data_IF_475144919553
#
_entry.id   IF_475144919553
#
_cell.length_a   1.000
_cell.length_b   1.000
_cell.length_c   1.000
_cell.angle_alpha   90.00
_cell.angle_beta   90.00
_cell.angle_gamma   90.00
#
_symmetry.space_group_name_H-M   'P 1'
#
loop_
_entity.id
_entity.type
_entity.pdbx_description
1 polymer ?
#
# COMPACT_ATOMS: atom_id res chain seq x y z
N UNK A 1 12.98 -7.05 28.60
CA UNK A 1 12.90 -8.33 29.20
C UNK A 1 11.43 -8.65 27.99
N UNK A 2 11.79 -9.23 26.84
CA UNK A 2 10.89 -9.69 25.93
C UNK A 2 10.31 -11.07 26.38
N UNK A 3 9.15 -11.30 27.01
CA UNK A 3 8.22 -12.30 27.25
C UNK A 3 8.48 -13.16 26.03
N UNK A 4 9.30 -14.72 25.59
CA UNK A 4 8.38 -15.46 24.89
C UNK A 4 7.65 -15.78 24.66
N UNK A 5 6.39 -15.65 23.20
CA UNK A 5 5.20 -15.75 22.77
C UNK A 5 5.01 -17.34 23.71
N UNK A 6 3.79 -17.04 24.23
CA UNK A 6 3.89 -18.76 24.87
C UNK A 6 3.14 -19.16 23.31
N UNK A 7 3.85 -19.58 22.80
CA UNK A 7 3.33 -20.48 21.75
C UNK A 7 2.31 -21.98 21.97
N UNK A 8 0.88 -21.74 22.07
CA UNK A 8 0.07 -22.96 22.88
C UNK A 8 -0.23 -23.70 21.91
N UNK A 9 0.45 -24.84 21.86
CA UNK A 9 0.34 -26.21 21.91
C UNK A 9 -1.44 -26.82 21.79
N UNK A 10 -1.92 -26.87 20.78
CA UNK A 10 -3.18 -27.56 20.80
C UNK A 10 -3.07 -28.54 21.16
N UNK A 11 -3.91 -29.93 21.61
CA UNK A 11 -4.12 -31.07 21.65
C UNK A 11 -4.67 -31.74 20.63
N UNK A 12 -4.47 -32.43 20.04
CA UNK A 12 -5.02 -33.56 19.11
C UNK A 12 -6.33 -33.81 18.55
N UNK A 13 -7.00 -33.62 19.93
CA UNK A 13 -8.71 -33.68 19.54
C UNK A 13 -9.14 -32.30 19.13
N UNK A 14 -8.42 -31.42 19.94
CA UNK A 14 -8.54 -29.71 19.44
C UNK A 14 -8.04 -29.75 17.57
N UNK A 15 -6.90 -30.30 17.01
CA UNK A 15 -6.89 -30.00 15.44
C UNK A 15 -7.73 -31.13 14.97
N UNK A 16 -8.35 -32.30 15.21
CA UNK A 16 -9.35 -32.98 14.75
C UNK A 16 -10.79 -32.26 14.46
N UNK A 17 -11.15 -31.70 15.63
CA UNK A 17 -12.02 -30.57 15.56
C UNK A 17 -12.47 -29.67 14.89
N UNK A 18 -10.55 -29.00 14.38
CA UNK A 18 -10.76 -28.17 13.23
C UNK A 18 -10.96 -28.79 12.36
N UNK A 19 -10.18 -29.40 12.01
CA UNK A 19 -10.29 -30.61 10.64
C UNK A 19 -12.07 -31.01 10.35
N UNK A 20 -12.54 -31.17 11.11
CA UNK A 20 -13.88 -31.62 10.51
C UNK A 20 -14.64 -29.84 10.50
N UNK A 21 -14.33 -29.10 11.20
CA UNK A 21 -14.64 -27.71 10.70
C UNK A 21 -14.42 -27.30 9.02
N UNK A 22 -13.60 -27.55 8.23
CA UNK A 22 -12.70 -27.25 7.78
C UNK A 22 -13.26 -28.40 6.31
N UNK A 23 -13.43 -29.59 6.47
CA UNK A 23 -14.24 -30.28 5.86
C UNK A 23 -15.97 -29.79 5.56
N UNK A 24 -16.65 -29.17 6.91
CA UNK A 24 -17.78 -28.65 6.64
C UNK A 24 -17.96 -27.35 5.80
N UNK A 25 -16.89 -26.56 5.45
CA UNK A 25 -16.76 -25.57 4.99
C UNK A 25 -16.47 -24.58 6.00
N UNK A 26 -17.15 -24.73 6.90
CA UNK A 26 -17.31 -23.94 8.30
C UNK A 26 -15.83 -23.05 8.68
N UNK A 27 -15.41 -22.13 7.83
CA UNK A 27 -14.49 -21.64 8.27
C UNK A 27 -13.89 -20.39 9.09
N UNK A 28 -15.44 -19.69 9.40
CA UNK A 28 -15.64 -18.93 10.26
C UNK A 28 -15.47 -19.83 11.86
N UNK A 29 -16.08 -20.66 12.06
CA UNK A 29 -16.09 -21.24 13.42
C UNK A 29 -14.85 -21.93 13.21
N UNK A 30 -14.05 -22.33 12.49
CA UNK A 30 -12.64 -22.45 12.38
C UNK A 30 -11.46 -21.79 13.27
N UNK A 31 -11.92 -20.25 12.41
CA UNK A 31 -11.41 -19.40 13.37
C UNK A 31 -11.30 -19.26 14.76
N UNK A 32 -12.97 -19.55 15.20
CA UNK A 32 -13.14 -19.10 16.24
C UNK A 32 -12.61 -20.46 17.18
N UNK A 33 -12.52 -21.36 17.15
CA UNK A 33 -12.13 -22.42 18.06
C UNK A 33 -10.40 -22.34 17.50
N UNK A 34 -9.44 -20.95 17.28
CA UNK A 34 -8.26 -21.09 17.28
C UNK A 34 -7.67 -21.58 16.05
N UNK A 35 -7.87 -22.06 15.03
CA UNK A 35 -7.32 -22.22 13.78
C UNK A 35 -6.18 -21.07 13.35
N UNK A 36 -6.33 -19.96 13.52
CA UNK A 36 -5.23 -18.87 13.74
C UNK A 36 -4.21 -18.70 14.47
N UNK A 37 -4.99 -19.38 15.75
CA UNK A 37 -4.00 -18.82 17.12
C UNK A 37 -2.34 -19.53 16.89
N UNK A 38 -1.41 -18.87 17.83
CA UNK A 38 -0.10 -18.75 17.63
C UNK A 38 0.23 -19.86 18.08
N UNK A 39 0.90 -21.18 17.11
CA UNK A 39 1.15 -22.65 17.54
C UNK A 39 2.10 -23.05 16.54
N UNK A 40 2.55 -23.42 16.56
CA UNK A 40 3.80 -24.30 15.37
C UNK A 40 3.26 -25.17 14.72
N UNK A 41 2.98 -25.02 13.19
CA UNK A 41 2.76 -25.90 11.95
C UNK A 41 3.33 -27.50 12.03
N UNK A 42 3.92 -27.75 13.03
CA UNK A 42 4.49 -28.87 13.42
C UNK A 42 3.32 -29.53 14.40
N UNK A 43 2.66 -29.15 14.90
CA UNK A 43 1.93 -29.79 15.82
C UNK A 43 0.98 -30.30 15.20
N UNK A 44 0.68 -29.99 13.55
CA UNK A 44 -0.35 -30.88 12.70
C UNK A 44 0.43 -32.02 12.49
N UNK A 45 1.81 -32.51 12.48
CA UNK A 45 2.08 -33.73 12.66
C UNK A 45 1.40 -34.80 13.02
N UNK A 46 0.58 -35.12 13.86
CA UNK A 46 -0.30 -35.71 14.46
C UNK A 46 -1.09 -36.19 13.80
N UNK A 47 -1.98 -35.28 13.08
CA UNK A 47 -3.11 -35.59 12.10
C UNK A 47 -2.94 -36.20 11.21
N UNK A 48 -3.54 -37.39 10.51
CA UNK A 48 -3.37 -37.69 9.11
C UNK A 48 -2.97 -36.96 7.74
N UNK A 49 -2.75 -37.98 7.03
CA UNK A 49 -1.54 -36.88 5.52
C UNK A 49 -2.83 -35.76 5.29
N UNK A 50 -3.74 -36.50 4.85
CA UNK A 50 -4.80 -35.19 4.09
C UNK A 50 -5.40 -34.66 5.30
N UNK A 51 -6.27 -34.72 6.36
CA UNK A 51 -5.82 -34.09 7.42
C UNK A 51 -5.05 -32.87 7.57
N UNK A 52 -3.56 -33.02 7.89
CA UNK A 52 -2.85 -32.45 7.78
C UNK A 52 -2.86 -30.98 6.62
N UNK A 53 -2.71 -32.14 5.59
CA UNK A 53 -2.82 -30.97 4.34
C UNK A 53 -3.71 -30.38 4.21
N UNK A 54 -4.56 -30.21 4.43
CA UNK A 54 -6.06 -29.44 4.23
C UNK A 54 -6.05 -28.17 5.32
N UNK A 55 -5.55 -28.43 6.90
CA UNK A 55 -5.26 -27.40 7.61
C UNK A 55 -4.24 -26.58 7.70
N UNK A 56 -2.89 -27.49 7.11
CA UNK A 56 -2.06 -26.30 6.44
C UNK A 56 -2.24 -25.79 5.09
N UNK A 57 -3.31 -25.59 4.79
CA UNK A 57 -3.01 -25.06 3.38
C UNK A 57 -4.26 -24.33 3.66
N UNK A 58 -5.52 -24.41 4.35
CA UNK A 58 -6.38 -23.59 4.51
C UNK A 58 -5.03 -22.11 5.83
N UNK A 59 -4.45 -22.84 6.41
CA UNK A 59 -3.59 -21.71 7.16
C UNK A 59 -2.44 -20.73 6.46
N UNK A 60 -2.31 -21.43 5.57
CA UNK A 60 -1.54 -20.76 4.55
C UNK A 60 -2.18 -19.65 3.34
N UNK A 61 -3.20 -19.95 3.03
CA UNK A 61 -4.41 -19.00 2.08
C UNK A 61 -4.94 -17.89 3.06
N UNK A 62 -5.37 -18.45 4.46
CA UNK A 62 -6.00 -16.89 5.26
C UNK A 62 -4.34 -15.91 5.46
N UNK A 63 -3.52 -16.70 6.40
CA UNK A 63 -2.02 -15.92 5.97
C UNK A 63 -1.87 -14.76 5.23
N UNK A 64 -2.29 -15.46 3.14
CA UNK A 64 -1.50 -14.52 2.44
C UNK A 64 -3.15 -13.39 2.03
N UNK A 65 -4.40 -14.24 2.69
CA UNK A 65 -5.38 -12.93 2.15
C UNK A 65 -4.93 -11.73 3.39
N UNK A 66 -4.62 -12.18 4.45
CA UNK A 66 -4.53 -10.93 5.40
C UNK A 66 -3.39 -10.40 5.53
N UNK A 67 -2.10 -10.61 4.55
CA UNK A 67 -1.37 -10.14 4.81
C UNK A 67 -1.56 -9.26 3.00
N UNK A 68 -2.39 -9.63 2.40
CA UNK A 68 -2.83 -8.43 1.29
C UNK A 68 -3.67 -7.42 1.14
N UNK A 69 -4.58 -7.86 2.52
CA UNK A 69 -5.41 -6.56 3.57
C UNK A 69 -4.13 -5.96 3.84
N UNK A 70 -3.81 -6.39 4.71
CA UNK A 70 -2.74 -5.41 5.39
C UNK A 70 -2.00 -4.68 4.09
N UNK A 71 -1.61 -4.68 3.35
CA UNK A 71 -0.80 -4.19 2.69
C UNK A 71 -1.78 -3.21 1.52
N UNK A 72 -3.33 -3.33 1.34
CA UNK A 72 -4.01 -2.72 0.63
C UNK A 72 -4.20 -1.19 1.64
N UNK A 73 -4.80 -1.57 3.13
CA UNK A 73 -4.45 -0.54 4.24
C UNK A 73 -3.46 0.32 4.49
N UNK A 74 -2.37 -0.50 3.87
CA UNK A 74 -1.23 0.64 4.16
C UNK A 74 -0.76 1.49 3.02
N UNK A 75 -1.17 0.94 1.91
CA UNK A 75 -1.33 1.80 0.62
C UNK A 75 -1.96 2.77 0.73
N UNK A 76 -4.06 2.41 1.37
CA UNK A 76 -4.64 3.32 1.15
C UNK A 76 -4.65 3.87 2.31
N UNK A 77 -4.02 4.21 3.86
CA UNK A 77 -3.56 5.27 4.54
C UNK A 77 -2.38 6.30 4.43
N UNK A 78 -1.40 5.85 2.77
CA UNK A 78 -0.34 6.73 2.94
C UNK A 78 -1.05 7.77 1.53
N UNK A 79 -1.79 7.32 0.95
CA UNK A 79 -2.99 8.24 -0.01
C UNK A 79 -3.74 9.02 0.47
N UNK A 80 -4.25 8.25 1.45
CA UNK A 80 -5.26 9.73 2.81
C UNK A 80 -4.33 10.87 3.08
N UNK A 81 -3.06 10.44 3.73
CA UNK A 81 -2.21 11.30 4.04
C UNK A 81 -1.59 12.19 2.78
N UNK A 82 -1.55 11.50 1.71
CA UNK A 82 -1.36 12.56 0.50
C UNK A 82 -2.47 13.07 -0.18
N UNK A 83 -3.67 13.38 0.14
CA UNK A 83 -4.58 13.69 0.00
C UNK A 83 -5.04 14.84 0.71
N UNK A 84 -4.76 14.59 1.79
CA UNK A 84 -4.78 15.92 3.10
C UNK A 84 -3.99 17.00 2.65
N UNK A 85 -2.71 16.38 2.87
CA UNK A 85 -1.50 17.35 2.38
C UNK A 85 -2.37 18.32 1.12
N UNK A 86 -2.84 17.24 -0.03
CA UNK A 86 -2.76 18.38 -1.35
C UNK A 86 -4.36 19.54 -0.70
N UNK A 87 -4.85 19.03 0.07
CA UNK A 87 -6.08 19.34 0.39
C UNK A 87 -6.12 20.92 1.32
N UNK A 88 -4.78 20.79 2.55
CA UNK A 88 -3.91 21.35 2.75
C UNK A 88 -3.42 22.57 1.95
N UNK A 89 -2.63 22.30 1.15
CA UNK A 89 -1.93 23.31 -0.21
C UNK A 89 -3.02 23.98 -0.69
N UNK A 90 -4.60 23.50 -1.11
CA UNK A 90 -5.27 23.77 -1.74
C UNK A 90 -5.76 25.06 -0.81
N UNK A 91 -6.10 24.73 0.18
CA UNK A 91 -6.73 25.82 1.45
C UNK A 91 -5.23 26.76 1.94
N UNK A 92 -4.61 26.98 2.08
CA UNK A 92 -3.23 27.38 2.56
C UNK A 92 -3.96 28.65 1.44
N UNK A 93 -3.43 30.04 2.01
CA UNK A 93 -3.93 31.27 1.51
C UNK A 93 -2.30 31.09 0.30
N UNK A 94 -2.95 31.26 -1.25
CA UNK A 94 -1.65 31.78 -2.33
C UNK A 94 -1.31 33.48 -1.26
N UNK A 95 0.36 33.10 -1.58
CA UNK A 95 0.96 34.37 -1.31
C UNK A 95 0.55 35.25 -2.41
N UNK A 96 0.08 36.29 -2.46
CA UNK A 96 -0.53 37.59 -3.53
C UNK A 96 0.75 37.93 -4.17
N UNK A 97 0.86 38.03 -5.84
CA UNK A 97 2.27 38.90 -5.92
C UNK A 97 2.62 39.92 -5.30
N UNK A 98 3.33 39.62 -3.83
CA UNK A 98 4.18 40.70 -3.45
C UNK A 98 4.98 41.40 -4.04
N UNK A 99 4.48 42.45 -4.75
CA UNK A 99 4.84 43.72 -5.59
C UNK A 99 6.50 43.84 -4.71
N UNK A 100 7.40 43.14 -5.45
CA UNK A 100 8.84 43.91 -6.34
C UNK A 100 8.37 45.08 -6.89
N UNK A 101 8.06 46.12 -6.73
CA UNK A 101 7.83 47.61 -7.29
C UNK A 101 9.26 48.00 -6.91
N UNK A 102 10.57 48.89 -6.61
CA UNK A 102 10.71 50.07 -7.11
C UNK A 102 12.00 50.31 -8.46
N UNK A 103 11.80 50.15 -9.59
CA UNK A 103 12.86 51.10 -10.38
C UNK A 103 11.52 51.74 -11.53
N UNK A 104 11.43 52.96 -11.38
CA UNK A 104 10.71 53.69 -13.21
C UNK A 104 11.37 53.65 -14.25
N UNK A 105 11.13 52.91 -14.97
CA UNK A 105 11.28 53.32 -16.57
C UNK A 105 10.60 52.83 -17.71
N UNK A 106 10.00 54.67 -18.28
CA UNK A 106 9.41 54.18 -19.49
C UNK A 106 8.31 53.28 -20.08
N UNK A 107 7.14 53.80 -20.35
CA UNK A 107 6.39 53.49 -21.30
C UNK A 107 6.52 52.31 -22.18
N UNK A 108 5.39 51.69 -22.35
CA UNK A 108 5.70 50.22 -23.33
C UNK A 108 6.58 49.46 -22.73
N UNK A 109 5.78 48.20 -21.93
CA UNK A 109 6.42 46.93 -21.95
C UNK A 109 5.12 45.94 -21.86
N UNK A 110 5.40 44.99 -22.86
CA UNK A 110 3.43 43.78 -22.71
C UNK A 110 4.60 43.41 -21.66
N UNK A 111 3.40 42.06 -20.53
CA UNK A 111 4.19 41.60 -19.46
C UNK A 111 4.58 40.59 -19.87
N UNK A 112 6.10 40.68 -19.31
CA UNK A 112 7.22 39.99 -19.64
C UNK A 112 6.94 38.54 -18.70
N UNK A 113 6.32 37.05 -19.60
CA UNK A 113 6.07 36.04 -19.23
C UNK A 113 7.40 35.66 -18.32
N UNK A 114 7.32 34.94 -17.26
CA UNK A 114 8.17 34.28 -16.97
C UNK A 114 9.30 33.32 -17.62
N UNK A 115 10.46 33.73 -17.70
CA UNK A 115 11.07 32.77 -18.24
C UNK A 115 11.40 31.53 -18.17
N UNK A 116 11.03 30.68 -19.20
CA UNK A 116 11.02 29.10 -18.77
C UNK A 116 12.56 29.17 -18.06
N UNK A 117 12.58 27.91 -17.22
CA UNK A 117 13.59 27.37 -16.87
C UNK A 117 14.65 27.08 -17.79
N UNK A 118 16.12 26.79 -17.99
CA UNK A 118 16.89 26.45 -18.94
C UNK A 118 16.65 24.68 -19.44
N UNK A 119 16.61 23.89 -18.34
CA UNK A 119 16.63 22.70 -18.74
C UNK A 119 14.95 22.22 -19.18
N UNK A 120 13.89 22.86 -18.97
CA UNK A 120 12.55 22.96 -19.90
C UNK A 120 12.93 23.58 -21.00
N UNK A 121 13.45 24.19 -21.66
CA UNK A 121 13.88 25.26 -22.72
C UNK A 121 14.66 24.15 -23.80
N UNK A 122 15.23 23.21 -23.39
CA UNK A 122 16.48 22.94 -24.28
C UNK A 122 15.59 21.10 -24.51
N UNK A 123 14.72 21.08 -23.45
CA UNK A 123 13.55 19.63 -23.83
C UNK A 123 12.84 20.07 -25.09
N UNK A 124 12.06 21.28 -24.54
CA UNK A 124 11.46 21.16 -26.24
C UNK A 124 11.92 22.06 -27.20
N UNK A 125 13.50 22.23 -27.26
CA UNK A 125 14.23 22.12 -28.39
C UNK A 125 14.68 21.28 -29.25
N UNK A 126 15.17 20.18 -28.27
CA UNK A 126 14.89 18.60 -28.73
C UNK A 126 13.70 17.68 -29.36
N UNK A 127 12.27 18.18 -28.63
CA UNK A 127 11.34 17.77 -28.89
C UNK A 127 10.82 18.41 -30.22
N UNK A 128 11.21 19.33 -30.62
CA UNK A 128 10.71 19.98 -31.78
C UNK A 128 11.81 19.76 -32.95
N UNK A 129 13.12 19.91 -32.55
CA UNK A 129 13.78 18.77 -33.74
C UNK A 129 13.67 17.36 -34.62
N UNK A 130 12.87 16.66 -33.18
CA UNK A 130 12.48 15.38 -33.25
C UNK A 130 11.14 15.49 -34.10
N UNK A 131 10.11 16.02 -34.16
CA UNK A 131 8.96 16.52 -34.60
C UNK A 131 9.12 16.51 -35.93
N UNK A 132 10.40 17.55 -36.83
CA UNK A 132 10.68 18.44 -37.93
C UNK A 132 11.55 16.97 -38.40
N UNK A 133 12.08 15.92 -38.10
CA UNK A 133 12.72 15.05 -38.94
C UNK A 133 12.08 13.71 -39.17
N UNK A 134 10.40 13.60 -38.76
CA UNK A 134 9.74 12.21 -38.56
C UNK A 134 8.72 12.08 -39.85
N UNK A 135 9.18 13.26 -40.63
CA UNK A 135 8.42 13.07 -41.89
C UNK A 135 9.12 12.87 -43.73
N UNK A 136 9.99 12.10 -43.68
CA UNK A 136 10.46 12.14 -45.06
C UNK A 136 11.45 10.78 -45.47
#
# INVERSE_FOLDING_TARGET
MTRPPTARTPSLDALERLVERLRADDIDAAIDAGLMDDWPDACARALESDARALLLATRARLRTAWAARARFEARSTRLARRAEVRDASRRAPRPGPAATAATPATVDAAPAHPALPPKAAALLARAKARAGSGTS
#
